data_IF_720812067366
#
_entry.id   IF_720812067366
#
_cell.length_a   1.000
_cell.length_b   1.000
_cell.length_c   1.000
_cell.angle_alpha   90.00
_cell.angle_beta   90.00
_cell.angle_gamma   90.00
#
_symmetry.space_group_name_H-M   'P 1'
#
loop_
_entity.id
_entity.type
_entity.pdbx_description
1 polymer ?
#
# COMPACT_ATOMS: atom_id res chain seq x y z
N UNK A 1 7.35 -7.51 -33.08
CA UNK A 1 8.04 -8.00 -33.21
C UNK A 1 9.21 -7.81 -32.10
N UNK A 2 9.58 -9.02 -31.89
CA UNK A 2 10.95 -9.19 -30.72
C UNK A 2 12.40 -8.21 -31.16
N UNK A 3 12.42 -7.44 -30.14
CA UNK A 3 13.82 -6.41 -29.59
C UNK A 3 15.15 -7.09 -30.03
N UNK A 4 16.24 -6.40 -30.29
CA UNK A 4 17.55 -6.85 -30.67
C UNK A 4 18.23 -7.88 -29.12
N UNK A 5 17.72 -7.57 -28.10
CA UNK A 5 18.08 -7.74 -26.47
C UNK A 5 17.10 -8.96 -26.19
N UNK A 6 16.01 -9.13 -26.81
CA UNK A 6 15.39 -10.46 -26.47
C UNK A 6 15.29 -11.68 -27.54
N UNK A 7 15.77 -11.56 -28.57
CA UNK A 7 17.02 -12.12 -29.42
C UNK A 7 17.85 -13.24 -28.91
N UNK A 8 18.57 -12.47 -28.64
CA UNK A 8 20.04 -12.38 -27.88
C UNK A 8 19.63 -13.61 -26.42
N UNK A 9 18.55 -12.73 -25.73
CA UNK A 9 18.23 -13.58 -24.18
C UNK A 9 17.12 -14.85 -24.98
N UNK A 10 17.56 -16.35 -25.09
CA UNK A 10 16.34 -17.65 -25.13
C UNK A 10 15.40 -17.17 -24.04
N UNK A 11 15.73 -16.86 -22.92
CA UNK A 11 14.89 -16.84 -21.35
C UNK A 11 13.43 -15.35 -21.72
N UNK A 12 14.63 -14.28 -21.99
CA UNK A 12 13.33 -13.20 -22.82
C UNK A 12 12.54 -13.40 -23.92
N UNK A 13 13.38 -14.34 -24.45
CA UNK A 13 12.45 -14.09 -26.05
C UNK A 13 11.50 -15.43 -25.83
N UNK A 14 11.24 -16.34 -24.69
CA UNK A 14 9.95 -17.16 -24.29
C UNK A 14 8.77 -16.40 -23.49
N UNK A 15 9.18 -14.87 -22.62
CA UNK A 15 8.41 -14.07 -22.04
C UNK A 15 7.87 -13.15 -22.78
N UNK A 16 8.28 -12.51 -24.33
CA UNK A 16 7.79 -11.93 -25.22
C UNK A 16 7.12 -12.70 -26.06
N UNK A 17 6.88 -13.90 -26.16
CA UNK A 17 5.71 -15.09 -26.65
C UNK A 17 4.55 -14.91 -25.82
N UNK A 18 4.47 -14.10 -24.88
CA UNK A 18 3.32 -14.22 -24.06
C UNK A 18 2.61 -12.76 -23.83
N UNK A 19 0.83 -13.03 -23.86
CA UNK A 19 0.12 -12.13 -24.50
C UNK A 19 0.25 -10.45 -23.42
N UNK A 20 0.83 -10.95 -22.15
CA UNK A 20 0.98 -9.54 -21.63
C UNK A 20 1.89 -10.21 -20.73
N UNK A 21 2.28 -9.46 -19.28
CA UNK A 21 3.25 -9.15 -18.43
C UNK A 21 2.89 -10.30 -17.02
N UNK A 22 1.28 -10.50 -17.08
CA UNK A 22 0.53 -11.71 -16.48
C UNK A 22 0.70 -13.04 -16.58
N UNK A 23 0.69 -13.10 -17.43
CA UNK A 23 0.95 -14.12 -18.70
C UNK A 23 2.32 -14.89 -18.37
N UNK A 24 3.26 -13.47 -18.60
CA UNK A 24 4.65 -13.90 -18.28
C UNK A 24 5.14 -14.16 -17.19
N UNK A 25 4.56 -13.78 -16.00
CA UNK A 25 5.02 -13.89 -14.75
C UNK A 25 4.42 -15.77 -14.45
N UNK A 26 2.78 -16.13 -14.93
CA UNK A 26 2.15 -17.17 -14.88
C UNK A 26 3.42 -18.30 -15.49
N UNK A 27 3.93 -18.10 -16.66
CA UNK A 27 4.69 -19.24 -17.71
C UNK A 27 5.88 -19.29 -16.70
N UNK A 28 6.59 -18.37 -15.31
CA UNK A 28 8.01 -19.25 -15.19
C UNK A 28 7.46 -19.89 -13.85
N UNK A 29 6.14 -20.85 -13.95
CA UNK A 29 5.52 -21.40 -12.71
C UNK A 29 6.18 -21.28 -11.17
N UNK A 30 6.21 -19.61 -10.70
CA UNK A 30 6.69 -19.16 -9.38
C UNK A 30 5.67 -20.22 -8.49
N UNK A 31 5.24 -20.76 -8.67
CA UNK A 31 4.42 -21.99 -7.63
C UNK A 31 4.78 -23.00 -6.52
N UNK A 32 6.35 -22.69 -6.00
CA UNK A 32 7.13 -23.36 -4.77
C UNK A 32 7.84 -22.41 -4.09
N UNK A 33 7.41 -21.64 -3.60
CA UNK A 33 8.18 -20.53 -2.37
C UNK A 33 7.83 -21.29 -1.31
N UNK A 34 8.81 -21.17 -0.13
CA UNK A 34 8.38 -21.72 1.43
C UNK A 34 7.97 -20.41 2.01
N UNK A 35 8.80 -19.13 1.32
CA UNK A 35 8.21 -17.81 2.09
C UNK A 35 8.50 -16.75 1.18
N UNK A 36 8.27 -15.27 1.08
CA UNK A 36 8.31 -13.94 0.33
C UNK A 36 9.62 -14.02 -0.02
N UNK A 37 10.67 -14.30 0.86
CA UNK A 37 12.53 -13.85 0.01
C UNK A 37 12.64 -14.54 -0.56
N UNK A 38 12.23 -16.35 -0.60
CA UNK A 38 12.69 -16.99 -1.43
C UNK A 38 12.23 -16.68 -2.56
N UNK A 39 10.92 -15.92 -2.87
CA UNK A 39 9.81 -15.65 -3.98
C UNK A 39 10.67 -14.39 -4.63
N UNK A 40 10.90 -13.20 -4.11
CA UNK A 40 11.55 -12.12 -4.41
C UNK A 40 13.09 -11.92 -4.57
N UNK A 41 13.92 -13.35 -4.33
CA UNK A 41 15.13 -13.30 -4.78
C UNK A 41 15.19 -14.59 -5.60
N UNK A 42 14.18 -14.86 -6.26
CA UNK A 42 14.62 -16.13 -7.19
C UNK A 42 15.11 -15.61 -8.72
N UNK A 43 16.17 -15.80 -9.49
CA UNK A 43 16.34 -16.04 -10.96
C UNK A 43 15.55 -16.43 -11.75
N UNK A 44 13.95 -16.51 -11.09
CA UNK A 44 12.92 -16.89 -11.83
C UNK A 44 12.30 -15.14 -11.81
N UNK A 45 11.62 -14.66 -10.56
CA UNK A 45 11.00 -13.35 -10.37
C UNK A 45 12.37 -12.62 -11.15
N UNK A 46 13.37 -12.79 -10.77
CA UNK A 46 14.36 -11.34 -11.52
C UNK A 46 14.30 -11.60 -12.55
N UNK A 47 14.68 -12.57 -13.34
CA UNK A 47 14.22 -12.60 -15.05
C UNK A 47 12.42 -12.06 -15.34
N UNK A 48 11.69 -11.87 -14.60
CA UNK A 48 10.75 -11.13 -14.77
C UNK A 48 10.37 -9.87 -14.74
N UNK A 49 11.07 -9.17 -13.39
CA UNK A 49 11.20 -7.92 -13.42
C UNK A 49 11.97 -7.30 -14.56
N UNK A 50 13.29 -8.29 -15.06
CA UNK A 50 13.93 -7.41 -16.11
C UNK A 50 13.11 -7.32 -17.08
N UNK A 51 12.15 -8.21 -17.78
CA UNK A 51 11.53 -8.37 -18.44
C UNK A 51 10.17 -7.39 -18.58
N UNK A 52 9.60 -7.45 -17.46
CA UNK A 52 8.69 -6.23 -17.37
C UNK A 52 9.56 -4.10 -17.63
N UNK A 53 10.65 -4.14 -16.73
CA UNK A 53 10.94 -3.03 -16.99
C UNK A 53 11.58 -2.63 -18.54
N UNK A 54 12.02 -3.65 -19.36
CA UNK A 54 12.03 -3.60 -20.70
C UNK A 54 10.80 -3.38 -21.44
N UNK A 55 9.75 -4.24 -21.05
CA UNK A 55 8.28 -3.77 -21.71
C UNK A 55 7.87 -2.15 -21.15
N UNK A 56 7.87 -2.08 -19.72
CA UNK A 56 7.68 -0.63 -19.52
C UNK A 56 8.27 0.64 -20.46
N UNK A 57 9.93 0.82 -20.84
CA UNK A 57 10.25 1.15 -21.49
C UNK A 57 10.01 1.45 -22.73
N UNK A 58 9.18 0.69 -23.72
CA UNK A 58 9.08 0.57 -24.70
C UNK A 58 7.52 0.90 -24.72
N UNK A 59 6.74 1.01 -23.81
CA UNK A 59 4.92 1.56 -23.53
C UNK A 59 5.08 2.81 -23.87
N UNK A 60 4.74 3.81 -24.05
CA UNK A 60 4.24 5.10 -23.99
C UNK A 60 3.00 5.18 -23.16
N UNK A 61 2.26 4.03 -22.64
CA UNK A 61 1.73 4.31 -21.55
C UNK A 61 1.94 4.19 -19.95
N UNK A 62 0.85 4.16 -19.23
CA UNK A 62 1.66 3.49 -17.74
C UNK A 62 1.90 2.51 -17.54
N UNK A 63 3.15 2.89 -16.57
CA UNK A 63 4.12 1.77 -16.64
C UNK A 63 3.03 0.51 -15.77
N UNK A 64 3.46 -0.54 -16.23
CA UNK A 64 3.02 -1.87 -15.37
C UNK A 64 4.04 -1.99 -14.58
N UNK A 65 3.68 -2.56 -12.61
CA UNK A 65 3.99 -2.56 -11.87
C UNK A 65 3.24 -3.73 -11.52
N UNK A 66 4.66 -4.15 -10.38
CA UNK A 66 4.45 -5.34 -9.64
C UNK A 66 3.46 -5.42 -8.73
N UNK A 67 3.12 -4.28 -8.23
CA UNK A 67 2.05 -4.19 -7.31
C UNK A 67 0.62 -4.13 -8.26
N UNK A 68 0.66 -3.92 -9.67
CA UNK A 68 -0.68 -4.07 -10.47
C UNK A 68 -1.02 -5.68 -10.28
N UNK A 69 0.43 -6.76 -11.11
CA UNK A 69 0.23 -7.85 -11.27
C UNK A 69 -0.21 -8.66 -10.35
N UNK A 70 0.23 -8.90 -8.62
CA UNK A 70 0.29 -9.23 -7.57
C UNK A 70 -1.66 -8.95 -7.22
N UNK A 71 -2.33 -7.66 -7.72
CA UNK A 71 -3.43 -7.26 -7.27
C UNK A 71 -4.38 -7.92 -8.21
N UNK A 72 -3.93 -8.04 -9.19
CA UNK A 72 -5.40 -8.70 -10.59
C UNK A 72 -4.66 -10.08 -10.46
N UNK A 73 -3.80 -10.54 -9.56
CA UNK A 73 -3.48 -12.08 -9.27
C UNK A 73 -4.29 -12.79 -7.90
N UNK A 74 -4.28 -11.75 -7.20
CA UNK A 74 -4.00 -12.12 -5.67
C UNK A 74 -5.49 -11.61 -4.92
N UNK A 75 -5.73 -9.96 -6.01
CA UNK A 75 -6.47 -9.60 -4.75
C UNK A 75 -5.68 -8.12 -3.75
N UNK A 76 -6.13 -7.26 -3.63
CA UNK A 76 -5.42 -6.24 -3.11
C UNK A 76 -5.20 -6.91 -1.80
N UNK A 77 -5.70 -7.35 -0.68
CA UNK A 77 -5.84 -8.03 0.43
C UNK A 77 -4.57 -9.44 0.75
N UNK A 78 -4.65 -9.87 -0.34
CA UNK A 78 -3.44 -11.01 -0.28
C UNK A 78 -2.19 -10.40 -0.77
N UNK A 79 -2.34 -9.74 -1.60
CA UNK A 79 -1.54 -8.70 -2.08
C UNK A 79 -0.39 -7.83 -1.24
N UNK A 80 -1.00 -7.27 -0.45
CA UNK A 80 -0.68 -6.21 0.47
C UNK A 80 -0.24 -6.88 2.18
N UNK A 81 -0.94 -8.49 2.42
CA UNK A 81 -0.02 -9.30 3.23
C UNK A 81 1.18 -9.76 2.69
N UNK A 82 1.37 -10.20 1.17
CA UNK A 82 2.65 -10.68 0.98
C UNK A 82 3.87 -9.59 1.11
N UNK A 83 3.58 -8.32 0.71
CA UNK A 83 4.36 -7.26 0.60
C UNK A 83 4.46 -6.70 2.33
N UNK A 84 3.48 -6.70 2.93
CA UNK A 84 3.67 -6.24 4.30
C UNK A 84 4.73 -7.16 5.28
N UNK A 85 4.54 -8.58 4.85
CA UNK A 85 5.63 -9.67 4.97
C UNK A 85 6.59 -9.25 4.62
N UNK A 86 7.26 -8.91 3.01
CA UNK A 86 8.53 -8.37 2.71
C UNK A 86 8.86 -7.25 3.25
N UNK A 87 7.74 -6.44 3.33
CA UNK A 87 8.77 -5.12 4.49
C UNK A 87 9.47 -5.45 5.49
N UNK A 88 8.91 -6.48 6.17
CA UNK A 88 9.89 -6.91 7.62
C UNK A 88 10.65 -7.53 7.50
N UNK A 89 11.06 -8.26 6.15
CA UNK A 89 12.63 -9.26 6.06
C UNK A 89 13.33 -8.45 6.60
N UNK A 90 13.99 -9.99 7.10
CA UNK A 90 15.77 -9.43 7.40
C UNK A 90 16.54 -9.47 6.07
N UNK A 91 16.18 -9.87 4.96
CA UNK A 91 16.71 -8.85 3.56
C UNK A 91 16.44 -8.02 3.75
N UNK A 92 17.64 -6.83 3.63
CA UNK A 92 17.37 -5.12 3.21
C UNK A 92 16.70 -5.04 1.78
N UNK A 93 17.13 -5.52 0.49
CA UNK A 93 16.47 -5.53 -0.27
C UNK A 93 14.84 -6.34 -0.77
N UNK A 94 14.92 -7.48 0.12
CA UNK A 94 13.48 -7.51 0.04
C UNK A 94 12.56 -6.69 0.94
N UNK A 95 13.09 -6.35 1.90
CA UNK A 95 12.51 -5.23 2.69
C UNK A 95 11.80 -4.18 2.22
N UNK A 96 13.27 -3.13 1.06
CA UNK A 96 12.66 -2.14 0.39
C UNK A 96 12.38 -2.48 -0.51
N UNK A 97 11.68 -3.94 -1.72
CA UNK A 97 10.69 -3.99 -2.23
C UNK A 97 9.37 -4.06 -1.84
N UNK A 98 9.18 -4.60 -0.40
CA UNK A 98 8.24 -4.90 0.31
C UNK A 98 7.47 -3.55 0.58
N UNK A 99 8.14 -2.41 0.72
CA UNK A 99 8.24 -1.20 1.27
C UNK A 99 7.31 -0.40 -0.08
N UNK A 100 7.97 -0.40 -1.47
CA UNK A 100 8.09 0.00 -2.53
C UNK A 100 6.87 -0.49 -3.21
N UNK A 101 6.65 -1.76 -2.99
CA UNK A 101 5.56 -2.62 -3.42
C UNK A 101 3.92 -2.11 -2.69
N UNK A 102 4.21 -2.01 -1.45
CA UNK A 102 3.01 -1.44 -0.58
C UNK A 102 2.68 0.29 -1.04
N UNK A 103 3.94 0.98 -1.46
CA UNK A 103 3.60 2.46 -2.54
C UNK A 103 2.76 2.21 -3.38
N UNK A 104 3.59 1.21 -4.58
CA UNK A 104 2.23 1.04 -5.29
C UNK A 104 1.19 0.43 -5.82
N UNK A 105 0.82 0.04 -5.12
CA UNK A 105 -0.56 -0.75 -4.64
C UNK A 105 -1.41 0.24 -3.91
N UNK A 106 -0.95 1.09 -3.11
CA UNK A 106 -1.68 2.49 -2.51
C UNK A 106 -1.64 3.59 -3.81
N UNK A 107 -0.59 3.72 -4.89
CA UNK A 107 -0.99 4.28 -6.39
C UNK A 107 -1.81 3.97 -7.21
N UNK A 108 -2.27 2.13 -7.13
CA UNK A 108 -3.41 1.92 -7.57
C UNK A 108 -4.90 2.06 -6.89
N UNK A 109 -4.86 2.63 -6.01
CA UNK A 109 -6.30 2.56 -5.06
C UNK A 109 -6.34 4.32 -5.19
N UNK A 110 -5.24 5.00 -5.44
CA UNK A 110 -5.23 6.85 -5.64
C UNK A 110 -5.80 6.76 -6.65
N UNK A 111 -5.06 6.25 -7.85
CA UNK A 111 -5.59 6.44 -9.27
C UNK A 111 -6.91 5.84 -9.62
N UNK A 112 -7.66 5.05 -9.12
CA UNK A 112 -8.74 4.72 -9.03
C UNK A 112 -10.11 5.08 -8.24
N UNK A 113 -9.26 6.47 -7.45
CA UNK A 113 -10.42 7.31 -6.67
C UNK A 113 -10.89 6.57 -5.66
N UNK A 114 -10.11 5.51 -5.04
CA UNK A 114 -10.69 4.99 -3.52
C UNK A 114 -10.38 6.49 -2.70
N UNK A 115 -11.69 6.29 -1.69
CA UNK A 115 -11.32 6.73 -0.27
C UNK A 115 -10.81 5.96 0.78
N UNK A 116 -10.34 6.58 1.77
CA UNK A 116 -9.61 5.96 2.54
C UNK A 116 -10.55 4.73 3.30
N UNK A 117 -11.55 5.11 3.46
CA UNK A 117 -12.78 3.62 3.79
C UNK A 117 -12.89 2.68 2.70
N UNK A 118 -12.74 2.93 1.51
CA UNK A 118 -11.95 1.92 0.50
C UNK A 118 -11.18 1.00 0.72
N UNK A 119 -10.48 1.60 0.61
CA UNK A 119 -8.76 1.21 1.00
C UNK A 119 -9.10 0.24 2.51
N UNK A 120 -9.53 0.35 3.38
CA UNK A 120 -9.72 -0.29 4.48
C UNK A 120 -10.34 -1.26 4.60
N UNK A 121 -11.62 -1.45 3.35
CA UNK A 121 -11.88 -2.60 3.22
C UNK A 121 -11.65 -3.67 1.90
N UNK A 122 -10.99 -2.68 1.17
CA UNK A 122 -10.09 -3.87 0.00
C UNK A 122 -8.87 -4.65 0.49
N UNK A 123 -7.78 -3.68 1.61
CA UNK A 123 -7.64 -4.40 2.52
C UNK A 123 -7.61 -5.34 3.59
N UNK A 124 -9.28 -5.40 3.95
CA UNK A 124 -9.24 -6.54 4.72
C UNK A 124 -9.36 -5.41 6.22
N UNK A 125 -9.42 -4.42 6.06
CA UNK A 125 -9.61 -3.33 7.40
C UNK A 125 -9.07 -2.27 7.75
N UNK A 126 -8.97 -1.90 9.08
CA UNK A 126 -8.37 -0.41 9.29
C UNK A 126 -6.72 -0.61 9.59
N UNK A 127 -6.24 -1.83 10.07
CA UNK A 127 -5.45 -1.59 10.57
C UNK A 127 -4.24 -2.06 9.79
N UNK A 128 -4.87 -2.43 8.83
CA UNK A 128 -3.78 -2.75 7.25
C UNK A 128 -3.84 -1.31 6.44
N UNK A 129 -4.76 -0.70 6.41
CA UNK A 129 -4.65 0.52 5.88
C UNK A 129 -4.22 1.38 6.71
N UNK A 130 -4.30 1.69 7.84
CA UNK A 130 -3.29 2.67 8.33
C UNK A 130 -1.51 2.27 9.01
N UNK A 131 -1.29 0.79 8.31
CA UNK A 131 -0.34 -0.17 7.90
C UNK A 131 0.26 0.69 7.04
N UNK A 132 -0.58 0.50 5.32
CA UNK A 132 -0.47 0.98 4.30
C UNK A 132 -0.02 2.56 4.40
N UNK A 133 -1.02 3.37 4.55
CA UNK A 133 -0.50 5.52 5.07
C UNK A 133 0.21 5.39 5.52
N UNK A 134 0.56 4.87 6.68
CA UNK A 134 2.44 4.96 7.60
C UNK A 134 3.38 4.59 6.73
N UNK A 135 3.22 3.32 6.09
CA UNK A 135 4.89 2.96 4.60
C UNK A 135 4.82 4.33 3.68
N UNK A 136 3.62 4.98 3.21
CA UNK A 136 3.34 5.93 2.03
C UNK A 136 4.02 7.36 2.64
N UNK A 137 3.47 7.59 3.97
CA UNK A 137 4.20 8.87 4.70
C UNK A 137 5.49 8.69 5.17
N UNK A 138 6.60 7.24 5.16
CA UNK A 138 7.48 7.14 4.80
C UNK A 138 8.40 7.14 3.58
N UNK A 139 7.55 7.36 2.70
CA UNK A 139 8.11 6.82 1.54
C UNK A 139 9.12 8.23 1.22
N UNK A 140 10.40 7.50 -0.12
CA UNK A 140 11.44 8.78 -0.12
C UNK A 140 10.69 9.82 -1.02
N UNK A 141 9.99 9.68 -2.16
CA UNK A 141 9.18 10.41 -2.65
C UNK A 141 8.51 11.66 -1.89
N UNK A 142 8.67 12.83 -1.99
CA UNK A 142 8.03 14.12 -1.29
C UNK A 142 5.95 14.11 -1.96
N UNK A 143 6.60 13.67 -3.18
CA UNK A 143 4.62 13.74 -3.59
C UNK A 143 3.69 12.54 -2.43
N UNK A 144 4.99 11.12 -2.80
CA UNK A 144 4.03 9.96 -1.91
C UNK A 144 3.56 10.34 -0.68
N UNK A 145 5.07 10.98 0.29
CA UNK A 145 4.38 11.20 1.77
C UNK A 145 3.55 12.57 1.83
N UNK A 146 3.17 13.26 0.87
CA UNK A 146 2.12 14.44 1.19
C UNK A 146 1.11 13.13 0.59
N UNK A 147 0.88 12.57 -0.30
CA UNK A 147 -0.42 11.52 -0.75
C UNK A 147 -0.66 11.15 1.43
N UNK A 148 0.72 10.70 1.70
CA UNK A 148 0.63 9.49 2.40
C UNK A 148 -0.45 10.47 3.64
N UNK A 149 0.07 11.33 4.12
CA UNK A 149 -0.17 12.62 4.96
C UNK A 149 -2.10 13.09 4.66
N UNK A 150 -2.11 12.87 3.35
CA UNK A 150 -3.61 13.49 3.12
C UNK A 150 -4.14 12.35 3.36
N UNK A 151 -3.78 10.99 3.09
CA UNK A 151 -5.09 9.56 2.84
C UNK A 151 -5.33 9.50 4.93
N UNK A 152 -3.88 9.63 5.06
CA UNK A 152 -4.22 9.44 6.82
C UNK A 152 -4.93 10.11 7.65
N UNK A 153 -5.26 11.75 7.13
CA UNK A 153 -5.87 12.95 7.71
C UNK A 153 -7.20 12.53 7.22
N UNK A 154 -7.82 12.04 6.04
CA UNK A 154 -9.04 11.63 6.01
C UNK A 154 -9.39 10.36 6.57
N UNK A 155 -8.53 9.11 6.65
CA UNK A 155 -9.12 7.95 7.80
C UNK A 155 -9.00 8.58 9.06
N UNK A 156 -8.46 9.46 9.78
CA UNK A 156 -8.85 10.24 11.19
C UNK A 156 -9.68 10.90 11.39
N UNK A 157 -10.23 11.80 10.43
CA UNK A 157 -11.40 12.36 10.14
C UNK A 157 -12.47 11.26 10.48
N UNK A 158 -12.34 9.91 9.56
CA UNK A 158 -13.60 9.27 9.26
C UNK A 158 -13.49 8.28 11.08
N UNK A 159 -12.58 8.14 11.28
CA UNK A 159 -12.43 7.55 13.09
C UNK A 159 -13.27 8.26 13.72
N UNK A 160 -12.78 9.58 13.73
CA UNK A 160 -13.57 10.94 14.59
C UNK A 160 -14.74 10.93 14.81
N UNK A 161 -15.57 10.55 13.44
CA UNK A 161 -16.86 10.70 13.15
C UNK A 161 -17.65 9.26 13.28
N UNK A 162 -16.69 8.19 13.39
CA UNK A 162 -17.52 6.76 14.12
C UNK A 162 -16.96 7.00 15.29
N UNK A 163 -16.74 7.57 16.05
CA UNK A 163 -16.60 7.60 17.70
C UNK A 163 -15.64 6.75 18.17
N UNK A 164 -14.54 6.53 17.40
CA UNK A 164 -13.61 5.56 17.90
C UNK A 164 -12.84 6.18 18.66
N UNK A 165 -12.63 5.36 20.27
CA UNK A 165 -11.98 6.04 21.37
C UNK A 165 -10.08 5.41 20.81
N UNK A 166 -9.18 6.55 21.98
CA UNK A 166 -7.72 6.19 21.89
C UNK A 166 -7.65 4.80 21.74
N UNK A 167 -8.25 4.44 23.02
CA UNK A 167 -8.14 2.73 23.47
C UNK A 167 -8.39 1.97 22.18
N UNK A 168 -9.25 1.82 21.26
CA UNK A 168 -9.95 1.10 20.05
C UNK A 168 -8.70 1.46 18.90
N UNK A 169 -7.94 2.61 19.12
CA UNK A 169 -6.78 2.88 17.68
C UNK A 169 -5.54 2.69 18.21
N UNK A 170 -5.48 2.35 19.44
CA UNK A 170 -4.02 1.72 20.17
C UNK A 170 -4.16 0.24 19.72
N UNK A 171 -5.24 -0.51 19.40
CA UNK A 171 -5.59 -1.69 18.93
C UNK A 171 -5.25 -2.03 17.49
N UNK A 172 -5.66 -0.61 16.88
CA UNK A 172 -5.95 -1.00 15.07
C UNK A 172 -4.33 -0.48 15.01
N UNK A 173 -4.09 0.64 14.99
CA UNK A 173 -2.97 1.97 14.70
C UNK A 173 -1.94 3.03 15.35
N UNK A 174 -1.62 2.06 16.32
CA UNK A 174 -0.73 3.02 17.10
C UNK A 174 0.11 3.84 16.43
N UNK A 175 0.71 3.69 15.48
CA UNK A 175 1.07 4.61 14.57
C UNK A 175 0.71 5.99 15.00
N UNK A 176 -0.96 6.08 14.92
CA UNK A 176 -1.47 7.60 14.50
C UNK A 176 -1.91 7.83 15.97
N UNK A 177 -1.67 7.48 17.08
CA UNK A 177 -2.45 7.48 18.40
C UNK A 177 -2.21 9.52 18.90
N UNK A 178 -1.15 9.29 18.78
CA UNK A 178 -0.59 10.77 19.03
C UNK A 178 -1.45 11.85 18.28
N UNK A 179 -1.20 11.18 16.76
CA UNK A 179 -2.19 12.63 15.79
C UNK A 179 -3.15 12.50 16.22
N UNK A 180 -3.91 11.32 16.57
CA UNK A 180 -5.53 11.11 16.76
C UNK A 180 -6.05 12.02 18.30
N UNK A 181 -5.09 11.52 19.08
CA UNK A 181 -4.78 12.32 20.20
C UNK A 181 -5.47 14.25 20.44
N UNK A 182 -4.32 14.11 18.95
CA UNK A 182 -4.20 15.97 18.99
C UNK A 182 -5.00 16.24 18.22
N UNK A 183 -6.22 15.77 17.15
CA UNK A 183 -7.11 15.83 16.41
C UNK A 183 -8.60 16.01 17.24
N UNK A 184 -8.72 15.29 18.72
CA UNK A 184 -9.66 15.37 19.41
C UNK A 184 -9.57 16.59 20.06
N UNK A 185 -8.50 17.02 21.01
CA UNK A 185 -8.29 18.06 21.53
C UNK A 185 -8.37 19.22 20.88
N UNK A 186 -8.23 19.46 19.56
CA UNK A 186 -8.41 20.26 18.72
C UNK A 186 -9.61 20.74 18.75
N UNK A 187 -10.31 19.58 18.53
CA UNK A 187 -11.75 19.45 17.98
C UNK A 187 -12.73 20.27 19.62
N UNK A 188 -12.34 19.60 20.27
CA UNK A 188 -12.86 20.07 22.11
C UNK A 188 -12.29 21.49 22.18
N UNK A 189 -11.60 22.04 21.87
CA UNK A 189 -11.01 23.38 21.76
C UNK A 189 -12.00 24.47 21.33
N UNK A 190 -12.07 24.16 19.97
CA UNK A 190 -12.85 24.48 19.31
C UNK A 190 -14.40 24.73 19.21
N UNK A 191 -14.68 23.56 19.74
CA UNK A 191 -16.51 23.35 20.51
C UNK A 191 -16.59 24.02 21.48
N UNK A 192 -15.73 23.86 22.75
CA UNK A 192 -15.75 24.93 23.64
C UNK A 192 -15.70 26.82 23.62
N UNK A 193 -14.75 27.08 22.96
CA UNK A 193 -15.24 28.59 22.23
C UNK A 193 -15.80 28.39 21.51
N UNK A 194 -16.53 27.32 20.19
CA UNK A 194 -18.13 28.18 20.10
C UNK A 194 -19.16 28.04 20.73
N UNK A 195 -19.79 27.11 21.76
CA UNK A 195 -20.44 27.17 23.07
C UNK A 195 -19.86 26.57 24.19
N UNK A 196 -19.49 27.49 24.93
CA UNK A 196 -18.88 27.02 26.29
C UNK A 196 -19.79 26.47 27.35
N UNK A 197 -20.90 26.70 27.17
CA UNK A 197 -22.29 26.58 28.12
C UNK A 197 -22.31 24.78 27.49
N UNK A 198 -22.39 24.46 26.17
CA UNK A 198 -23.01 23.37 26.24
C UNK A 198 -21.71 22.03 25.91
N UNK A 199 -20.12 22.73 26.18
CA UNK A 199 -19.66 22.43 26.56
C UNK A 199 -19.56 21.66 27.79
N UNK A 200 -19.64 22.30 28.91
CA UNK A 200 -19.77 21.92 30.15
C UNK A 200 -20.72 20.74 30.61
N UNK A 201 -21.82 20.76 29.95
CA UNK A 201 -23.01 19.99 30.06
C UNK A 201 -22.88 18.79 29.67
N UNK A 202 -21.79 18.41 28.40
CA UNK A 202 -21.40 17.63 27.68
C UNK A 202 -20.13 16.85 28.83
N UNK A 203 -19.07 17.65 29.15
CA UNK A 203 -18.13 16.89 30.18
C UNK A 203 -19.05 16.49 31.57
N UNK A 204 -20.03 17.08 32.40
CA UNK A 204 -20.18 17.22 33.20
C UNK A 204 -21.37 15.71 32.77
N UNK A 205 -21.73 15.31 31.87
CA UNK A 205 -22.16 13.62 31.49
C UNK A 205 -21.43 12.41 30.92
N UNK A 206 -20.15 12.91 31.37
CA UNK A 206 -18.71 12.05 30.64
C UNK A 206 -18.12 11.46 31.96
N UNK A 207 -18.56 12.29 33.21
CA UNK A 207 -18.45 12.13 34.74
C UNK A 207 -19.58 10.57 35.30
#
# INVERSE_FOLDING_TARGET
MLTKLERENPALAKLAKQKDLTQAFKSLKVTKFQNVDDLFTSAKYEQWIGYMIHWNSQSKNEPFTVAKMFNDQLGSKKSFEMFAVAAKSANPNVEQMGKSYQVQLFKLFQKAGNTPGQISTSLGGDAAAAKMFTTVMQSTSKSDRKLGVKFANGFLKQWKEAGKTPAQLEQIAPSFLKTYATLLRATEKSAIKANPVRAAAAAAARV
#
